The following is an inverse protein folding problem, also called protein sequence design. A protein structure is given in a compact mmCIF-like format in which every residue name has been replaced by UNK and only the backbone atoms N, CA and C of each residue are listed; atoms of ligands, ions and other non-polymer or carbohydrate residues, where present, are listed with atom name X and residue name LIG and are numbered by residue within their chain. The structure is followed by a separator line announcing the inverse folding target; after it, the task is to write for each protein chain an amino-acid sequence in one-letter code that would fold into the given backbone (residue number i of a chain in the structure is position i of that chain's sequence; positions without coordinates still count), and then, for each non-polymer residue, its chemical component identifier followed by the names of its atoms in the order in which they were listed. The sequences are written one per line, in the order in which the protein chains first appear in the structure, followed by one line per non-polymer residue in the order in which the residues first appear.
data_IF_215992988718
#
_entry.id   IF_215992988718
#
_cell.length_a   1.000
_cell.length_b   1.000
_cell.length_c   1.000
_cell.angle_alpha   90.00
_cell.angle_beta   90.00
_cell.angle_gamma   90.00
#
_symmetry.space_group_name_H-M   'P 1'
#
loop_
_entity.id
_entity.type
_entity.pdbx_description
1 polymer ?
#
# COMPACT_ATOMS: atom_id res chain seq x y z
N UNK A 1 14.30 6.48 5.02
CA UNK A 1 13.99 6.08 3.02
C UNK A 1 12.47 6.35 3.20
N UNK A 2 11.64 5.59 4.03
CA UNK A 2 10.01 6.16 3.49
C UNK A 2 10.01 7.54 3.76
N UNK A 3 10.33 8.61 4.63
CA UNK A 3 10.38 9.69 4.78
C UNK A 3 10.59 10.71 3.77
N UNK A 4 11.89 10.12 3.00
CA UNK A 4 12.50 10.63 1.91
C UNK A 4 11.77 10.91 0.71
N UNK A 5 11.06 9.66 0.38
CA UNK A 5 10.12 9.11 -0.34
C UNK A 5 8.78 9.78 -0.70
N UNK A 6 8.60 9.75 0.40
CA UNK A 6 7.28 10.92 0.71
C UNK A 6 7.17 12.12 0.67
N UNK A 7 8.55 12.79 1.18
CA UNK A 7 8.96 14.28 0.63
C UNK A 7 9.16 14.80 -0.56
N UNK A 8 10.19 13.84 -1.12
CA UNK A 8 10.79 14.34 -2.77
C UNK A 8 9.30 13.57 -3.35
N UNK A 9 8.19 12.94 -3.60
CA UNK A 9 7.39 12.79 -4.36
C UNK A 9 6.14 13.92 -4.06
N UNK A 10 6.20 14.39 -2.93
CA UNK A 10 5.18 15.62 -2.40
C UNK A 10 5.64 16.82 -3.39
N UNK A 11 6.53 16.93 -2.94
CA UNK A 11 7.07 18.29 -3.64
C UNK A 11 7.28 18.18 -4.96
N UNK A 12 7.87 17.21 -5.60
CA UNK A 12 7.33 17.12 -6.85
C UNK A 12 6.21 17.18 -8.01
N UNK A 13 5.11 16.28 -7.17
CA UNK A 13 3.63 16.61 -7.42
C UNK A 13 3.46 18.27 -7.09
N UNK A 14 3.53 18.63 -6.19
CA UNK A 14 3.50 20.12 -6.29
C UNK A 14 4.08 20.83 -7.27
N UNK A 15 4.84 21.12 -7.96
CA UNK A 15 5.63 21.96 -9.53
C UNK A 15 4.71 20.73 -10.19
N UNK A 16 4.36 19.71 -10.49
CA UNK A 16 3.59 19.61 -11.37
C UNK A 16 2.71 20.24 -12.31
N UNK A 17 2.59 20.12 -13.76
CA UNK A 17 1.30 21.41 -14.19
C UNK A 17 0.54 20.27 -14.59
N UNK A 18 -0.27 19.90 -13.14
CA UNK A 18 -1.54 19.14 -12.88
C UNK A 18 -2.66 20.11 -13.82
N UNK A 19 -3.90 19.69 -13.94
CA UNK A 19 -5.42 20.83 -13.74
C UNK A 19 -5.62 20.86 -12.21
N UNK A 20 -6.18 22.05 -12.55
CA UNK A 20 -7.13 22.59 -11.10
C UNK A 20 -8.04 22.11 -10.51
N UNK A 21 -8.50 21.17 -11.20
CA UNK A 21 -10.04 20.36 -10.60
C UNK A 21 -9.30 18.75 -10.62
N UNK A 22 -7.97 18.32 -11.12
CA UNK A 22 -8.01 17.25 -10.87
C UNK A 22 -7.74 16.57 -9.21
N UNK A 23 -7.53 15.00 -9.30
CA UNK A 23 -7.24 14.70 -7.79
C UNK A 23 -6.39 13.65 -8.13
N UNK A 24 -5.61 13.00 -7.40
CA UNK A 24 -4.13 11.85 -7.72
C UNK A 24 -4.44 10.50 -8.36
N UNK A 25 -6.03 9.69 -7.79
CA UNK A 25 -5.75 8.77 -7.95
C UNK A 25 -5.28 7.62 -6.96
N UNK A 26 -4.91 8.41 -6.14
CA UNK A 26 -3.85 7.11 -5.16
C UNK A 26 -4.95 6.89 -3.62
N UNK A 27 -5.99 6.68 -4.15
CA UNK A 27 -6.61 6.03 -3.12
C UNK A 27 -7.46 5.17 -3.27
N UNK A 28 -8.09 4.22 -2.36
CA UNK A 28 -9.26 2.85 -2.82
C UNK A 28 -10.32 3.42 -2.85
N UNK A 29 -10.66 4.52 -2.17
CA UNK A 29 -11.42 5.50 -2.09
C UNK A 29 -11.64 6.54 -3.00
N UNK A 30 -12.85 6.93 -4.11
CA UNK A 30 -13.18 7.67 -5.22
C UNK A 30 -13.54 8.92 -4.36
N UNK A 31 -12.81 10.10 -4.24
CA UNK A 31 -13.09 11.14 -3.53
C UNK A 31 -14.19 11.36 -4.66
N UNK A 32 -15.34 12.16 -3.39
CA UNK A 32 -16.34 12.57 -4.02
C UNK A 32 -16.76 14.20 -4.53
N UNK A 33 -15.43 14.60 -4.90
CA UNK A 33 -15.27 15.35 -5.57
C UNK A 33 -14.53 15.40 -6.72
N UNK A 34 -14.31 14.01 -7.28
CA UNK A 34 -13.65 13.56 -8.48
C UNK A 34 -14.93 14.27 -9.64
N UNK A 35 -14.45 15.50 -9.63
CA UNK A 35 -15.02 15.35 -11.63
C UNK A 35 -13.80 14.73 -12.49
N UNK A 36 -14.51 15.09 -13.67
CA UNK A 36 -14.20 13.45 -14.65
C UNK A 36 -12.94 13.54 -14.94
N UNK A 37 -11.91 14.82 -14.69
CA UNK A 37 -10.51 15.21 -14.77
C UNK A 37 -9.59 14.20 -14.01
N UNK A 38 -10.18 12.78 -13.16
CA UNK A 38 -8.60 12.49 -12.87
C UNK A 38 -7.27 12.92 -12.92
N UNK A 39 -6.26 12.73 -11.99
CA UNK A 39 -5.04 12.92 -12.96
C UNK A 39 -4.87 11.47 -12.85
N UNK A 40 -5.06 10.53 -14.41
CA UNK A 40 -4.94 9.57 -14.43
C UNK A 40 -4.07 8.55 -14.21
N UNK A 41 -3.64 8.38 -12.85
CA UNK A 41 -2.99 7.43 -12.59
C UNK A 41 -3.52 5.60 -12.73
N UNK A 42 -4.64 5.47 -13.79
CA UNK A 42 -5.14 4.25 -14.24
C UNK A 42 -5.10 4.45 -15.80
N UNK A 43 -4.45 6.13 -16.25
CA UNK A 43 -3.86 5.87 -18.04
C UNK A 43 -2.48 5.47 -17.72
N UNK A 44 -2.10 4.11 -18.53
CA UNK A 44 -0.62 4.04 -19.19
C UNK A 44 -0.28 4.76 -19.32
N UNK A 45 0.85 5.57 -19.39
CA UNK A 45 1.89 6.62 -20.07
C UNK A 45 1.17 7.90 -20.11
N UNK A 46 0.37 8.20 -18.84
CA UNK A 46 0.57 9.57 -18.08
C UNK A 46 1.61 10.13 -17.70
N UNK A 47 1.84 11.88 -17.45
CA UNK A 47 3.03 11.91 -17.05
C UNK A 47 3.30 12.11 -15.81
N UNK A 48 2.15 11.87 -14.87
CA UNK A 48 2.32 11.07 -13.35
C UNK A 48 2.93 9.73 -13.00
N UNK A 49 2.47 8.88 -14.18
CA UNK A 49 2.89 7.26 -14.25
C UNK A 49 3.97 7.40 -14.66
N UNK A 50 4.94 8.33 -15.37
CA UNK A 50 6.09 7.61 -16.18
C UNK A 50 6.78 9.15 -15.23
N UNK A 51 6.53 9.79 -14.41
CA UNK A 51 7.57 10.14 -14.00
C UNK A 51 7.56 10.18 -12.44
N UNK A 52 6.32 10.31 -11.93
CA UNK A 52 6.16 10.29 -10.59
C UNK A 52 6.07 9.00 -9.64
N UNK A 53 4.76 8.26 -10.14
CA UNK A 53 4.58 6.87 -9.67
C UNK A 53 3.69 6.06 -10.52
N UNK A 54 4.13 4.69 -10.36
CA UNK A 54 3.15 3.39 -10.97
C UNK A 54 2.70 2.59 -10.51
N UNK A 55 1.86 1.86 -10.15
CA UNK A 55 1.31 0.79 -8.93
C UNK A 55 1.95 -0.45 -9.76
N UNK A 56 2.40 -0.46 -10.72
CA UNK A 56 2.70 -1.67 -11.71
C UNK A 56 4.31 -2.20 -10.99
N UNK A 57 4.60 -1.14 -10.71
CA UNK A 57 6.24 -1.30 -10.19
C UNK A 57 6.58 -1.61 -8.75
N UNK A 58 5.79 -1.69 -7.79
CA UNK A 58 5.63 -2.49 -7.02
C UNK A 58 5.84 -3.75 -6.90
N UNK A 59 5.16 -4.60 -8.10
CA UNK A 59 5.64 -5.98 -8.55
C UNK A 59 5.96 -6.30 -9.92
N UNK A 60 7.00 -7.13 -9.65
CA UNK A 60 8.64 -7.03 -10.62
C UNK A 60 8.95 -8.67 -10.79
N UNK A 61 8.64 -9.07 -12.07
CA UNK A 61 8.89 -10.49 -12.39
C UNK A 61 10.36 -10.45 -12.26
N UNK A 62 11.37 -11.38 -11.65
CA UNK A 62 12.31 -11.97 -11.66
C UNK A 62 12.89 -11.84 -12.69
N UNK A 63 11.92 -12.77 -13.83
CA UNK A 63 12.57 -12.63 -15.54
C UNK A 63 12.67 -11.25 -16.16
N UNK A 64 12.48 -10.37 -15.73
CA UNK A 64 11.98 -9.13 -16.36
C UNK A 64 13.56 -8.41 -15.80
N UNK A 65 14.25 -9.05 -15.19
CA UNK A 65 15.42 -7.34 -14.82
C UNK A 65 16.57 -8.72 -15.92
N UNK A 66 16.73 -9.89 -16.68
CA UNK A 66 17.38 -10.76 -17.39
C UNK A 66 18.35 -10.87 -16.10
N UNK A 67 20.06 -9.90 -16.58
CA UNK A 67 21.33 -10.03 -16.48
C UNK A 67 21.37 -8.74 -15.07
N UNK A 68 20.77 -7.81 -15.29
CA UNK A 68 20.88 -6.53 -14.29
C UNK A 68 20.22 -6.73 -12.98
N UNK A 69 20.47 -6.25 -11.75
CA UNK A 69 20.25 -5.67 -10.21
C UNK A 69 18.66 -5.19 -10.81
N UNK A 70 18.00 -5.40 -9.56
CA UNK A 70 17.11 -4.51 -9.24
C UNK A 70 16.47 -3.18 -9.50
N UNK A 71 18.30 -2.64 -8.27
CA UNK A 71 18.80 -1.72 -8.79
C UNK A 71 18.74 -0.99 -9.96
N UNK A 72 20.03 -1.48 -10.79
CA UNK A 72 20.08 -0.68 -12.15
C UNK A 72 18.85 -1.03 -12.92
N UNK A 73 17.94 -1.91 -12.84
CA UNK A 73 16.75 -1.99 -13.83
C UNK A 73 15.60 -0.46 -13.27
N UNK A 74 15.59 -0.84 -11.72
CA UNK A 74 14.84 0.31 -11.49
C UNK A 74 15.18 1.77 -11.79
N UNK A 75 16.61 1.68 -11.89
CA UNK A 75 17.16 3.66 -11.98
C UNK A 75 17.36 3.96 -13.39
N UNK A 76 16.55 3.02 -14.49
CA UNK A 76 16.27 3.10 -15.69
C UNK A 76 14.73 2.95 -16.27
N UNK A 77 13.85 2.41 -15.15
CA UNK A 77 12.72 1.85 -15.64
C UNK A 77 11.42 2.95 -15.11
N UNK A 78 11.91 2.67 -13.76
CA UNK A 78 10.46 3.49 -12.72
C UNK A 78 10.72 4.82 -12.54
N UNK A 79 9.84 5.42 -12.13
CA UNK A 79 9.38 6.88 -12.02
C UNK A 79 10.16 7.11 -10.31
N UNK A 80 9.79 7.88 -9.98
CA UNK A 80 10.77 8.51 -8.92
C UNK A 80 10.69 8.07 -7.65
N UNK A 81 9.27 7.40 -7.74
CA UNK A 81 8.89 7.58 -6.02
C UNK A 81 8.71 5.60 -5.73
N UNK A 82 8.59 5.21 -7.05
CA UNK A 82 9.60 3.40 -7.49
C UNK A 82 10.63 3.39 -7.04
N UNK A 83 11.42 4.67 -7.67
CA UNK A 83 13.02 4.37 -7.33
C UNK A 83 13.49 4.34 -5.85
N UNK A 84 12.63 4.86 -5.16
CA UNK A 84 12.75 5.20 -3.25
C UNK A 84 12.34 4.07 -2.95
N UNK A 85 11.50 3.57 -3.47
CA UNK A 85 11.00 2.26 -2.77
C UNK A 85 11.82 0.54 -2.86
N UNK A 86 12.81 0.77 -3.84
CA UNK A 86 13.06 -0.37 -4.58
C UNK A 86 13.86 -0.86 -3.25
N UNK A 87 14.98 -0.02 -2.00
CA UNK A 87 14.98 -0.84 -0.89
C UNK A 87 14.33 -1.41 0.14
N UNK A 88 13.17 -1.34 0.03
CA UNK A 88 12.24 -1.43 0.89
C UNK A 88 11.54 -2.74 0.08
N UNK A 89 11.67 -3.04 -0.93
CA UNK A 89 11.18 -4.57 -1.95
C UNK A 89 12.01 -5.70 -1.02
N UNK A 90 10.98 -6.81 -1.31
CA UNK A 90 11.62 -8.33 -0.77
C UNK A 90 11.90 -9.22 -1.99
N UNK A 91 12.36 -9.86 -1.91
CA UNK A 91 12.36 -10.96 -3.06
C UNK A 91 11.04 -12.18 -2.50
N UNK A 92 10.33 -12.30 -3.47
CA UNK A 92 9.18 -13.58 -2.67
C UNK A 92 9.27 -14.49 -4.11
N UNK A 93 10.51 -15.76 -3.42
CA UNK A 93 10.76 -17.02 -4.33
C UNK A 93 9.54 -17.87 -4.51
N UNK A 94 8.43 -17.91 -3.76
CA UNK A 94 6.92 -18.02 -4.22
C UNK A 94 6.32 -17.85 -6.10
N UNK A 95 6.53 -16.83 -5.72
CA UNK A 95 6.42 -15.77 -7.05
C UNK A 95 7.47 -15.24 -7.85
N UNK A 96 8.71 -16.11 -7.89
CA UNK A 96 9.66 -15.91 -8.05
C UNK A 96 9.56 -14.18 -9.17
N UNK A 97 9.58 -13.44 -8.30
CA UNK A 97 9.11 -11.70 -8.28
C UNK A 97 10.15 -11.04 -7.25
N UNK A 98 10.40 -9.27 -7.37
CA UNK A 98 10.62 -8.77 -6.28
C UNK A 98 9.19 -7.54 -6.37
N UNK A 99 8.92 -7.96 -4.75
CA UNK A 99 7.98 -7.22 -4.89
C UNK A 99 8.22 -6.16 -3.58
N UNK A 100 6.72 -5.49 -3.41
CA UNK A 100 6.84 -4.41 -1.91
C UNK A 100 6.53 -5.31 -1.40
N UNK A 101 6.46 -5.08 0.21
CA UNK A 101 5.89 -6.38 1.45
C UNK A 101 4.60 -5.91 1.34
N UNK A 102 3.28 -7.05 1.42
CA UNK A 102 1.83 -6.66 1.08
C UNK A 102 1.45 -8.09 0.94
N UNK A 103 0.21 -8.14 0.50
CA UNK A 103 -1.14 -8.49 -0.45
C UNK A 103 -0.45 -8.63 -1.95
N UNK A 104 -0.33 -9.70 -2.88
CA UNK A 104 -0.23 -9.46 -4.39
C UNK A 104 -1.50 -9.19 -5.15
N UNK A 105 -1.49 -8.47 -5.69
CA UNK A 105 -3.29 -8.63 -6.25
C UNK A 105 -2.83 -7.77 -7.39
N UNK A 106 -4.36 -8.49 -8.36
CA UNK A 106 -4.39 -8.21 -10.16
C UNK A 106 -4.98 -6.76 -9.59
N UNK A 107 -4.87 -5.58 -10.83
CA UNK A 107 -5.60 -4.45 -11.05
C UNK A 107 -6.58 -5.36 -11.99
N UNK A 108 -7.99 -5.10 -11.60
CA UNK A 108 -8.50 -5.95 -13.08
C UNK A 108 -9.19 -4.36 -13.84
N UNK A 109 -8.89 -3.30 -13.68
CA UNK A 109 -9.02 -2.53 -14.70
C UNK A 109 -7.82 -2.18 -15.42
N UNK A 110 -6.50 -2.83 -15.20
CA UNK A 110 -5.79 -2.82 -16.01
C UNK A 110 -5.03 -4.21 -16.49
N UNK A 111 -5.05 -5.32 -15.45
CA UNK A 111 -4.44 -6.65 -16.02
C UNK A 111 -3.21 -6.64 -14.94
N UNK A 112 -2.51 -5.59 -14.28
CA UNK A 112 -1.34 -5.33 -14.19
C UNK A 112 -1.07 -5.80 -12.56
N UNK A 113 -0.30 -6.37 -12.33
CA UNK A 113 -0.07 -7.03 -10.93
C UNK A 113 0.55 -6.10 -9.85
N UNK A 114 0.21 -5.94 -8.96
CA UNK A 114 0.55 -4.76 -7.84
C UNK A 114 0.07 -5.08 -6.22
N UNK A 115 0.85 -4.32 -5.32
CA UNK A 115 0.85 -4.51 -3.79
C UNK A 115 0.08 -4.06 -3.08
N UNK A 116 -1.11 -4.19 -2.37
CA UNK A 116 -2.00 -4.11 -1.01
C UNK A 116 -1.23 -4.19 0.21
N UNK A 117 -1.44 -3.33 1.12
CA UNK A 117 -1.23 -3.33 2.51
C UNK A 117 -2.03 -3.45 3.21
N UNK A 118 -2.48 -4.86 3.94
CA UNK A 118 -3.57 -5.36 4.68
C UNK A 118 -3.34 -5.00 6.37
N UNK A 119 -3.90 -4.03 6.99
CA UNK A 119 -3.87 -3.77 8.31
C UNK A 119 -5.03 -4.57 8.93
N UNK A 120 -4.28 -5.44 9.53
CA UNK A 120 -5.54 -6.79 10.73
C UNK A 120 -5.44 -6.20 12.05
N UNK A 121 -6.65 -5.98 12.15
CA UNK A 121 -7.26 -5.98 13.24
C UNK A 121 -7.56 -7.73 14.01
N UNK A 122 -6.97 -8.29 14.87
CA UNK A 122 -6.69 -9.71 15.35
C UNK A 122 -8.01 -9.69 16.86
N UNK A 123 -8.55 -8.34 17.09
CA UNK A 123 -9.86 -8.59 17.95
C UNK A 123 -10.83 -8.63 17.40
N UNK A 124 -11.39 -8.54 16.09
CA UNK A 124 -12.48 -8.58 14.98
C UNK A 124 -11.96 -9.55 13.72
N UNK A 125 -10.68 -9.87 14.03
CA UNK A 125 -10.39 -10.74 12.76
C UNK A 125 -10.65 -9.91 11.54
N UNK A 126 -10.86 -8.72 11.12
CA UNK A 126 -10.79 -7.61 10.16
C UNK A 126 -9.73 -6.96 9.19
N UNK A 127 -9.58 -7.44 8.18
CA UNK A 127 -8.18 -6.69 7.51
C UNK A 127 -8.82 -5.23 6.55
N UNK A 128 -8.41 -4.26 6.80
CA UNK A 128 -8.31 -2.91 5.78
C UNK A 128 -7.21 -2.96 5.20
N UNK A 129 -7.56 -2.96 4.30
CA UNK A 129 -6.99 -2.59 2.86
C UNK A 129 -6.12 -0.97 2.83
N UNK A 130 -4.82 -0.62 2.59
CA UNK A 130 -4.23 0.58 2.34
C UNK A 130 -3.29 0.07 0.86
N UNK A 131 -3.31 1.57 0.11
CA UNK A 131 -2.28 1.62 -0.78
C UNK A 131 -1.03 2.05 -0.44
N UNK A 132 -0.05 1.17 -0.77
CA UNK A 132 1.47 1.74 -0.63
C UNK A 132 2.01 2.95 -0.41
N UNK A 133 1.26 3.60 -2.04
CA UNK A 133 1.52 5.04 -1.70
C UNK A 133 -0.02 5.79 -1.69
N UNK A 134 -0.63 6.53 -0.89
CA UNK A 134 -1.19 7.00 -1.06
C UNK A 134 -1.90 8.52 -1.00
N UNK A 135 -3.04 9.02 -1.47
CA UNK A 135 -3.09 10.50 -1.41
C UNK A 135 -4.24 10.37 0.01
N UNK A 136 -3.28 11.37 1.10
CA UNK A 136 -4.42 12.28 2.11
C UNK A 136 -5.96 12.35 2.00
N UNK A 137 -6.62 11.67 2.31
CA UNK A 137 -7.93 12.70 1.51
C UNK A 137 -8.68 12.94 2.95
N UNK A 138 -9.59 13.89 2.78
CA UNK A 138 -10.34 14.28 3.63
C UNK A 138 -12.08 13.85 4.40
N UNK A 139 -11.97 13.15 5.12
CA UNK A 139 -13.39 12.83 5.49
C UNK A 139 -14.63 14.05 5.56
N UNK A 140 -15.78 13.96 5.74
CA UNK A 140 -16.79 14.59 6.01
C UNK A 140 -17.46 13.97 7.11
N UNK A 141 -18.34 14.46 7.68
CA UNK A 141 -19.34 13.87 8.35
C UNK A 141 -20.44 12.82 8.44
N UNK A 142 -20.14 12.50 6.65
CA UNK A 142 -21.28 11.28 6.32
C UNK A 142 -20.42 10.96 5.61
N UNK A 143 -19.50 10.21 5.80
CA UNK A 143 -18.32 9.11 4.89
C UNK A 143 -17.71 9.56 3.98
N UNK A 144 -18.17 10.80 3.21
CA UNK A 144 -17.21 10.90 2.13
C UNK A 144 -15.67 11.73 1.96
N UNK A 145 -14.86 11.47 1.18
CA UNK A 145 -13.73 11.60 0.95
C UNK A 145 -13.79 13.01 -0.03
N UNK A 146 -12.66 13.79 0.47
CA UNK A 146 -12.66 14.88 -0.56
C UNK A 146 -11.09 15.07 -0.59
N UNK A 147 -10.71 15.31 -1.81
CA UNK A 147 -8.96 15.29 -2.48
C UNK A 147 -8.83 16.81 -2.63
N UNK A 148 -7.80 17.15 -0.96
CA UNK A 148 -7.44 18.72 -0.94
C UNK A 148 -6.13 19.25 -2.47
N UNK A 149 -5.76 17.96 -3.01
CA UNK A 149 -5.19 18.22 -4.20
C UNK A 149 -6.15 19.34 -5.26
N UNK A 150 -7.40 19.57 -5.40
CA UNK A 150 -8.53 20.15 -6.16
C UNK A 150 -8.25 21.48 -5.46
N UNK A 151 -7.59 22.36 -6.48
CA UNK A 151 -6.95 23.60 -5.95
C UNK A 151 -8.55 24.45 -6.07
N UNK A 152 -9.68 23.68 -6.91
CA UNK A 152 -11.05 24.35 -6.89
C UNK A 152 -12.08 23.72 -5.92
N UNK A 153 -12.17 24.29 -4.52
CA UNK A 153 -13.07 23.28 -3.40
C UNK A 153 -14.03 23.05 -4.09
N UNK A 154 -14.75 21.56 -4.15
CA UNK A 154 -16.33 21.70 -4.48
C UNK A 154 -17.35 22.33 -3.44
N UNK A 155 -18.51 22.52 -3.20
CA UNK A 155 -19.15 23.30 -2.96
C UNK A 155 -19.42 22.43 -1.53
N UNK A 156 -19.18 21.73 -1.48
CA UNK A 156 -19.61 20.57 -0.75
C UNK A 156 -18.35 20.16 0.41
N UNK A 157 -17.43 20.91 0.20
CA UNK A 157 -16.25 20.63 0.88
C UNK A 157 -16.29 21.00 2.52
N UNK A 158 -15.41 20.29 3.25
CA UNK A 158 -15.81 20.28 5.03
C UNK A 158 -15.41 21.60 5.00
N UNK A 159 -15.97 22.50 5.45
CA UNK A 159 -15.34 24.14 5.79
C UNK A 159 -14.23 24.51 6.82
N UNK A 160 -13.72 23.36 7.87
CA UNK A 160 -13.31 23.73 9.23
C UNK A 160 -12.13 23.28 8.59
N UNK A 161 -11.42 21.95 8.24
CA UNK A 161 -10.52 21.28 7.42
C UNK A 161 -9.92 21.33 6.29
N UNK A 162 -10.54 21.72 5.24
CA UNK A 162 -10.27 21.57 3.65
C UNK A 162 -9.28 22.82 3.34
N UNK A 163 -8.12 22.64 2.97
CA UNK A 163 -7.48 23.62 1.82
C UNK A 163 -7.46 23.20 0.65
N UNK A 164 -7.18 23.98 -0.11
CA UNK A 164 -7.58 23.59 -1.35
C UNK A 164 -6.13 24.07 -2.07
N UNK A 165 -5.86 23.00 -3.23
CA UNK A 165 -4.50 23.04 -3.58
C UNK A 165 -3.28 22.45 -2.68
N UNK A 166 -3.21 21.28 -2.14
CA UNK A 166 -2.11 20.97 -1.44
C UNK A 166 -2.01 19.81 -1.83
N UNK A 167 -0.76 18.82 -1.50
CA UNK A 167 -0.63 17.83 -1.86
C UNK A 167 -0.20 17.56 -0.68
N UNK A 168 -1.15 15.89 -0.43
CA UNK A 168 -0.95 15.64 1.26
C UNK A 168 -0.68 13.94 0.43
N UNK A 169 0.59 13.39 0.73
CA UNK A 169 0.72 12.15 0.17
C UNK A 169 1.12 11.30 1.82
N UNK A 170 0.63 10.16 1.81
CA UNK A 170 1.41 9.07 2.68
C UNK A 170 1.68 7.79 2.03
N UNK A 171 3.15 7.33 2.65
CA UNK A 171 3.23 5.93 2.13
C UNK A 171 3.23 4.88 3.45
N UNK A 172 2.91 3.78 2.93
CA UNK A 172 2.37 3.16 3.95
C UNK A 172 3.67 1.59 4.03
N UNK A 173 4.70 1.81 4.64
CA UNK A 173 5.29 0.67 4.62
C UNK A 173 5.10 -0.39 6.18
N UNK A 174 4.94 -1.80 5.51
CA UNK A 174 4.32 -3.25 6.66
C UNK A 174 5.84 -3.48 6.76
N UNK A 175 6.57 -3.38 7.95
CA UNK A 175 7.63 -3.82 8.60
C UNK A 175 7.14 -5.33 9.68
N UNK A 176 7.96 -6.20 9.31
CA UNK A 176 7.77 -7.83 9.84
C UNK A 176 8.97 -8.10 10.48
N UNK A 177 8.71 -8.50 11.63
CA UNK A 177 9.87 -9.13 12.24
C UNK A 177 10.56 -10.44 11.95
N UNK A 178 11.70 -10.99 11.24
CA UNK A 178 12.44 -12.15 11.09
C UNK A 178 12.29 -13.37 12.82
N UNK A 179 11.94 -12.10 13.76
CA UNK A 179 13.22 -13.15 14.91
C UNK A 179 11.53 -13.48 16.31
N UNK A 180 10.42 -12.10 15.72
CA UNK A 180 9.52 -12.23 16.97
C UNK A 180 8.48 -12.68 16.29
N UNK A 181 7.34 -13.06 17.36
CA UNK A 181 6.01 -13.53 17.36
C UNK A 181 4.81 -12.78 17.26
N UNK A 182 3.73 -12.32 16.58
CA UNK A 182 2.52 -11.76 16.95
C UNK A 182 2.34 -12.88 18.35
N UNK A 183 1.18 -12.11 19.08
CA UNK A 183 0.41 -12.50 20.06
C UNK A 183 -0.57 -11.84 20.29
N UNK A 184 -1.76 -12.20 20.88
CA UNK A 184 -3.15 -11.56 20.78
C UNK A 184 -3.40 -10.99 21.82
N UNK A 185 -3.81 -9.54 22.04
CA UNK A 185 -3.95 -8.96 23.29
C UNK A 185 -4.37 -9.18 24.16
N UNK A 186 -4.12 -9.09 25.66
CA UNK A 186 -5.20 -9.82 26.37
C UNK A 186 -5.92 -9.48 26.96
N UNK A 187 -7.64 -10.04 27.37
CA UNK A 187 -8.70 -9.88 27.39
C UNK A 187 -8.44 -8.41 28.43
N UNK A 188 -7.85 -8.35 29.06
CA UNK A 188 -7.62 -7.15 30.07
C UNK A 188 -6.26 -6.88 30.49
N UNK A 189 -5.85 -5.21 30.56
CA UNK A 189 -4.40 -4.99 30.59
C UNK A 189 -3.61 -5.37 31.40
N UNK A 190 -2.55 -5.44 31.48
CA UNK A 190 -1.12 -6.63 31.77
C UNK A 190 -1.78 -7.94 32.14
N UNK A 191 -2.65 -8.72 31.26
CA UNK A 191 -2.64 -9.86 31.49
C UNK A 191 -1.63 -10.72 30.54
N UNK A 192 -1.26 -12.32 30.82
CA UNK A 192 -0.43 -12.87 30.01
C UNK A 192 -0.45 -13.19 28.64
N UNK A 193 0.49 -12.91 27.40
CA UNK A 193 0.28 -13.08 26.32
C UNK A 193 0.53 -14.30 25.69
N UNK A 194 1.73 -14.56 26.28
CA UNK A 194 2.62 -15.97 25.97
C UNK A 194 1.70 -17.33 25.56
N UNK A 195 1.11 -17.41 26.38
CA UNK A 195 -0.11 -18.47 25.38
C UNK A 195 -1.25 -18.60 24.45
N UNK A 196 -1.30 -17.13 23.60
CA UNK A 196 -2.17 -17.24 22.61
C UNK A 196 -1.47 -15.89 21.57
N UNK A 197 -0.50 -17.06 20.73
CA UNK A 197 -0.46 -16.78 19.36
C UNK A 197 -1.32 -16.57 18.28
N UNK A 198 -0.80 -15.62 17.54
CA UNK A 198 -1.57 -15.14 16.14
C UNK A 198 -1.56 -16.24 15.43
N UNK A 199 -2.30 -17.49 15.55
CA UNK A 199 -2.24 -18.33 14.06
C UNK A 199 -2.55 -17.72 12.81
N UNK A 200 -1.46 -18.26 11.84
CA UNK A 200 -1.34 -18.16 10.53
C UNK A 200 -2.21 -18.40 9.39
N UNK A 201 -3.71 -18.08 10.32
CA UNK A 201 -4.64 -18.76 9.40
C UNK A 201 -5.28 -17.18 8.63
N UNK A 202 -5.55 -17.60 7.00
CA UNK A 202 -5.71 -16.95 6.17
C UNK A 202 -7.26 -16.97 6.12
N UNK A 203 -7.69 -18.09 6.49
CA UNK A 203 -9.37 -18.36 5.84
C UNK A 203 -10.02 -17.94 7.08
N UNK A 204 -9.57 -17.30 8.71
CA UNK A 204 -10.60 -16.93 9.62
C UNK A 204 -10.55 -15.30 9.41
N UNK A 205 -10.03 -14.52 8.42
CA UNK A 205 -9.75 -12.79 8.04
C UNK A 205 -10.83 -12.77 7.26
N UNK A 206 -11.26 -11.62 7.39
CA UNK A 206 -12.31 -11.45 6.77
C UNK A 206 -12.50 -9.94 6.36
N UNK A 207 -12.69 -9.26 5.14
CA UNK A 207 -12.35 -7.88 4.55
C UNK A 207 -13.19 -6.83 5.49
N UNK A 208 -13.13 -5.81 5.87
CA UNK A 208 -13.75 -4.51 5.92
C UNK A 208 -14.21 -3.78 5.08
N UNK A 209 -13.25 -3.51 3.85
CA UNK A 209 -13.16 -2.66 3.02
C UNK A 209 -13.03 -3.16 1.58
N UNK A 210 -13.66 -2.67 0.64
CA UNK A 210 -13.62 -3.25 -0.48
C UNK A 210 -12.44 -3.23 -1.73
N UNK A 211 -12.09 -4.46 -1.71
CA UNK A 211 -11.26 -4.32 -3.11
C UNK A 211 -11.93 -3.95 -4.41
N UNK A 212 -12.15 -3.05 -4.53
CA UNK A 212 -12.93 -2.72 -5.61
C UNK A 212 -12.69 -2.72 -7.40
N UNK A 213 -11.54 -2.80 -7.29
CA UNK A 213 -10.55 -2.62 -8.24
C UNK A 213 -9.66 -3.84 -8.22
N UNK A 214 -9.57 -4.81 -7.19
CA UNK A 214 -8.37 -5.66 -7.31
C UNK A 214 -8.74 -7.00 -6.64
N UNK A 215 -8.13 -7.89 -7.33
CA UNK A 215 -7.98 -9.54 -7.00
C UNK A 215 -6.91 -10.18 -6.63
N UNK A 216 -7.14 -10.69 -5.23
CA UNK A 216 -5.77 -11.81 -4.68
C UNK A 216 -5.53 -12.77 -5.96
N UNK A 217 -4.07 -12.50 -6.27
CA UNK A 217 -3.82 -13.32 -7.14
C UNK A 217 -3.05 -14.74 -6.06
N UNK A 218 -2.97 -14.98 -4.62
CA UNK A 218 -2.66 -15.80 -4.34
C UNK A 218 -3.72 -16.53 -3.71
N UNK A 219 -4.10 -17.25 -3.45
CA UNK A 219 -4.94 -18.18 -2.84
C UNK A 219 -5.02 -18.97 -1.36
N UNK A 220 -5.87 -19.07 -0.70
CA UNK A 220 -5.83 -18.94 0.60
C UNK A 220 -4.67 -20.29 1.19
N UNK A 221 -3.89 -20.04 2.42
CA UNK A 221 -2.51 -20.76 2.57
C UNK A 221 -1.51 -21.08 1.48
N UNK A 222 -1.45 -20.31 0.47
CA UNK A 222 -0.79 -20.81 -1.01
C UNK A 222 0.45 -20.13 -0.47
N UNK A 223 1.93 -21.22 -0.43
CA UNK A 223 2.87 -21.38 0.02
C UNK A 223 3.17 -21.69 1.21
N UNK A 224 2.55 -22.69 1.95
CA UNK A 224 2.50 -23.40 3.32
C UNK A 224 3.08 -24.92 3.09
N UNK A 225 3.58 -25.22 1.55
CA UNK A 225 3.69 -26.46 1.24
C UNK A 225 5.31 -26.15 2.12
N UNK A 226 5.75 -27.70 2.19
CA UNK A 226 6.81 -27.80 3.62
C UNK A 226 8.18 -27.50 3.58
N UNK A 227 8.47 -26.68 2.02
CA UNK A 227 10.05 -26.22 1.60
C UNK A 227 10.00 -24.86 1.66
N UNK A 228 9.27 -23.94 2.08
CA UNK A 228 9.48 -23.14 2.77
C UNK A 228 8.73 -21.86 3.95
N UNK A 229 9.19 -21.36 4.80
CA UNK A 229 9.06 -20.44 5.84
C UNK A 229 9.22 -19.47 5.13
N UNK A 230 8.06 -18.87 4.81
CA UNK A 230 8.39 -17.21 3.90
C UNK A 230 7.55 -16.26 5.20
N UNK A 231 8.49 -15.22 5.80
CA UNK A 231 7.91 -14.00 6.48
C UNK A 231 7.21 -13.41 5.59
N UNK A 232 7.44 -13.27 4.64
CA UNK A 232 5.94 -12.33 4.00
C UNK A 232 5.00 -12.99 3.08
N UNK A 233 4.85 -14.50 3.43
CA UNK A 233 4.14 -15.65 2.20
C UNK A 233 2.55 -14.93 2.42
N UNK A 234 1.79 -15.70 1.92
CA UNK A 234 0.07 -16.45 2.09
C UNK A 234 0.15 -15.42 0.81
N UNK A 235 -1.34 -15.61 1.27
CA UNK A 235 -2.86 -14.50 0.64
C UNK A 235 -2.75 -12.86 0.90
N UNK A 236 -2.22 -12.79 1.73
CA UNK A 236 -2.51 -11.33 2.18
C UNK A 236 -1.00 -10.85 2.49
N UNK A 237 0.44 -11.97 2.35
CA UNK A 237 1.34 -11.22 2.33
C UNK A 237 1.85 -11.10 4.21
N UNK A 238 0.89 -11.99 4.85
CA UNK A 238 1.27 -11.66 6.33
C UNK A 238 2.60 -12.72 6.80
N UNK A 239 2.94 -13.70 6.25
CA UNK A 239 3.97 -14.59 6.50
C UNK A 239 3.75 -15.82 8.01
N UNK A 240 4.35 -16.23 7.73
CA UNK A 240 4.62 -17.66 9.12
C UNK A 240 5.43 -17.85 9.46
N UNK A 241 5.74 -17.60 10.86
CA UNK A 241 7.38 -18.59 11.78
C UNK A 241 6.96 -20.01 12.22
N UNK A 242 7.01 -21.08 11.97
CA UNK A 242 7.39 -22.41 12.59
C UNK A 242 7.80 -21.85 14.11
N UNK A 243 6.61 -21.53 14.86
CA UNK A 243 6.99 -21.44 16.23
C UNK A 243 6.02 -22.27 17.10
N UNK A 244 6.71 -22.47 18.31
CA UNK A 244 5.17 -23.60 19.24
C UNK A 244 4.54 -24.44 18.96
N UNK A 245 5.46 -25.07 17.93
CA UNK A 245 4.60 -26.82 17.42
C UNK A 245 3.35 -26.26 16.91
N UNK A 246 3.12 -25.04 16.57
CA UNK A 246 1.77 -24.87 15.55
C UNK A 246 1.67 -25.78 13.82
N UNK A 247 0.93 -25.92 13.90
CA UNK A 247 0.55 -26.56 12.68
C UNK A 247 0.66 -25.88 11.42
N UNK A 248 -0.13 -24.86 12.01
CA UNK A 248 -0.52 -23.57 10.58
C UNK A 248 0.82 -22.49 10.54
N UNK A 249 1.82 -22.55 11.59
CA UNK A 249 2.07 -22.05 12.34
C UNK A 249 1.81 -20.60 12.58
N UNK A 250 2.64 -19.53 13.76
CA UNK A 250 2.67 -17.91 14.26
C UNK A 250 2.91 -16.60 12.94
N UNK A 251 2.27 -16.08 13.31
CA UNK A 251 2.51 -14.71 12.44
C UNK A 251 3.39 -14.18 13.00
N UNK A 252 4.41 -13.84 12.19
CA UNK A 252 5.26 -12.67 12.95
C UNK A 252 4.72 -11.42 13.27
N UNK A 253 5.31 -10.75 14.16
CA UNK A 253 5.32 -9.54 14.68
C UNK A 253 5.46 -8.28 13.41
N UNK A 254 4.13 -7.50 13.83
CA UNK A 254 4.45 -6.42 12.48
C UNK A 254 3.71 -5.21 13.28
N UNK A 255 4.32 -4.41 12.25
CA UNK A 255 3.56 -3.08 12.13
C UNK A 255 3.63 -2.35 10.76
N UNK A 256 2.96 -1.75 10.71
CA UNK A 256 2.24 -0.57 9.80
C UNK A 256 3.16 0.77 9.69
N UNK A 257 4.54 0.79 8.80
CA UNK A 257 4.99 2.51 9.46
C UNK A 257 4.23 3.34 8.30
N UNK A 258 3.73 4.45 8.40
CA UNK A 258 3.34 5.33 7.72
C UNK A 258 3.57 6.56 8.01
N UNK A 259 4.64 7.05 6.52
CA UNK A 259 5.38 8.01 6.37
C UNK A 259 4.19 9.16 5.79
N UNK A 260 4.33 10.58 5.84
CA UNK A 260 3.56 11.50 5.68
C UNK A 260 4.28 12.95 5.04
N UNK A 261 3.96 13.70 3.99
CA UNK A 261 4.50 14.89 3.66
C UNK A 261 3.37 15.93 3.25
N UNK A 262 3.49 16.92 3.55
CA UNK A 262 1.94 18.06 3.05
C UNK A 262 2.55 18.98 2.43
N UNK A 263 2.73 19.48 1.40
CA UNK A 263 3.12 20.69 0.45
C UNK A 263 1.76 21.03 0.12
N UNK A 264 2.37 22.85 -0.47
CA UNK A 264 1.15 23.47 -1.34
C UNK A 264 1.73 23.41 -2.93
N UNK A 265 0.52 23.30 -3.38
CA UNK A 265 0.61 23.14 -5.14
C UNK A 265 0.85 24.82 -5.22
N UNK A 266 1.93 24.54 -6.58
CA UNK A 266 2.34 25.69 -7.50
C UNK A 266 0.52 25.61 -8.42
N UNK A 267 0.42 26.78 -8.83
CA UNK A 267 -0.66 26.81 -9.61
C UNK A 267 0.10 27.80 -10.83
N UNK A 268 0.49 27.34 -11.93
CA UNK A 268 0.71 27.88 -13.43
C UNK A 268 -0.83 28.39 -13.64
N UNK A 269 -0.49 29.55 -14.44
CA UNK A 269 -1.40 29.72 -15.02
C UNK A 269 -1.12 30.10 -16.03
#
# INVERSE_FOLDING_TARGET
MVQQAVDAGAQEIARMPLPAKAWLGLSLNTPTNADSSTVQVSQPGSTFNTQIYDERWLYVPATNLGNQTLLDYAAQNFPLINRLLVPAMIYDSSLAAYRYPGAVVENSQTGNMTVLVPIVNYSSSTITWVMPVEEVLIPDNQGNYYSQFNAIPPSNAPQNNFVPGMVALRINYPSQSASMSGFQQPATPGGPTMGSPILADDSSLVESNSLSHYTLVVGDNAGFSDDGVQIHGGKYGLGRQLAYAQQLGVRPYREVISAQAVYRREAFQ
#
